data_IF_577476750108
#
_entry.id   IF_577476750108
#
_cell.length_a   1.000
_cell.length_b   1.000
_cell.length_c   1.000
_cell.angle_alpha   90.00
_cell.angle_beta   90.00
_cell.angle_gamma   90.00
#
_symmetry.space_group_name_H-M   'P 1'
#
loop_
_entity.id
_entity.type
_entity.pdbx_description
1 polymer ?
#
# COMPACT_ATOMS: atom_id res chain seq x y z
N UNK A 1 14.06 -3.56 -13.77
CA UNK A 1 13.39 -4.84 -13.53
C UNK A 1 12.02 -4.79 -13.14
N UNK A 2 11.14 -5.25 -13.13
CA UNK A 2 9.65 -5.14 -13.02
C UNK A 2 9.19 -5.41 -11.92
N UNK A 3 7.58 -4.94 -11.93
CA UNK A 3 7.13 -5.61 -10.63
C UNK A 3 7.13 -7.05 -10.11
N UNK A 4 6.97 -7.59 -11.34
CA UNK A 4 6.83 -9.24 -11.12
C UNK A 4 8.23 -9.61 -10.40
N UNK A 5 9.42 -9.00 -11.30
CA UNK A 5 10.38 -9.36 -10.57
C UNK A 5 10.39 -9.28 -9.12
N UNK A 6 10.49 -8.08 -8.65
CA UNK A 6 10.28 -8.04 -7.43
C UNK A 6 9.91 -9.03 -6.54
N UNK A 7 7.97 -9.74 -6.79
CA UNK A 7 7.62 -10.09 -5.92
C UNK A 7 8.35 -11.62 -5.99
N UNK A 8 9.11 -11.79 -6.73
CA UNK A 8 9.57 -13.50 -7.33
C UNK A 8 10.75 -13.11 -6.29
N UNK A 9 11.34 -11.89 -5.97
CA UNK A 9 12.90 -11.62 -5.05
C UNK A 9 11.96 -11.83 -3.51
N UNK A 10 10.83 -11.74 -3.64
CA UNK A 10 10.35 -11.94 -1.89
C UNK A 10 10.61 -12.83 -1.49
N UNK A 11 11.00 -12.83 -0.21
CA UNK A 11 10.90 -14.04 0.49
C UNK A 11 9.89 -13.82 1.52
N UNK A 12 9.03 -14.67 1.65
CA UNK A 12 7.66 -14.93 2.73
C UNK A 12 8.62 -15.24 3.98
N UNK A 13 7.95 -14.71 5.23
CA UNK A 13 7.85 -14.75 6.27
C UNK A 13 7.23 -15.55 7.36
N UNK A 14 6.07 -16.23 6.64
CA UNK A 14 5.08 -17.14 7.33
C UNK A 14 4.33 -17.92 5.70
N UNK A 15 3.32 -18.54 6.34
CA UNK A 15 2.61 -19.53 5.07
C UNK A 15 1.67 -18.54 4.40
N UNK A 16 1.33 -17.30 5.25
CA UNK A 16 -0.27 -16.74 4.32
C UNK A 16 0.78 -15.82 3.30
N UNK A 17 2.16 -14.78 3.50
CA UNK A 17 2.96 -14.78 2.38
C UNK A 17 3.00 -15.36 1.09
N UNK A 18 3.61 -16.59 1.76
CA UNK A 18 3.90 -17.79 0.78
C UNK A 18 2.78 -17.99 -0.31
N UNK A 19 1.79 -18.67 0.72
CA UNK A 19 0.72 -18.91 -0.33
C UNK A 19 -0.20 -17.28 -1.23
N UNK A 20 0.44 -16.09 -0.85
CA UNK A 20 -0.34 -15.03 -1.35
C UNK A 20 0.91 -14.61 -2.51
N UNK A 21 1.91 -14.97 -2.06
CA UNK A 21 2.94 -14.76 -3.14
C UNK A 21 2.99 -15.09 -4.44
N UNK A 22 2.57 -16.18 -4.36
CA UNK A 22 2.12 -17.73 -5.54
C UNK A 22 0.62 -17.28 -5.75
N UNK A 23 -0.06 -16.69 -5.28
CA UNK A 23 -1.57 -16.44 -6.26
C UNK A 23 -1.47 -14.60 -6.84
N UNK A 24 -0.58 -13.91 -6.20
CA UNK A 24 0.05 -12.80 -7.50
C UNK A 24 0.36 -13.29 -8.14
N UNK A 25 1.50 -14.14 -8.45
CA UNK A 25 1.82 -14.08 -9.44
C UNK A 25 1.11 -15.16 -10.60
N UNK A 26 0.57 -15.89 -10.11
CA UNK A 26 -0.53 -16.38 -10.88
C UNK A 26 -1.74 -15.77 -11.66
N UNK A 27 -1.67 -14.65 -10.73
CA UNK A 27 -2.73 -13.32 -11.27
C UNK A 27 -2.04 -12.46 -11.57
N UNK A 28 -0.89 -12.45 -12.05
CA UNK A 28 -0.12 -11.61 -13.32
C UNK A 28 0.06 -12.47 -14.17
N UNK A 29 0.12 -13.50 -14.39
CA UNK A 29 0.12 -14.76 -15.69
C UNK A 29 -1.14 -14.78 -16.02
N UNK A 30 -2.45 -14.11 -15.33
CA UNK A 30 -3.85 -14.60 -15.99
C UNK A 30 -4.38 -12.93 -16.66
N UNK A 31 -4.04 -12.03 -15.69
CA UNK A 31 -4.86 -10.71 -16.13
C UNK A 31 -3.59 -9.45 -16.40
N UNK A 32 -3.84 -9.03 -17.12
CA UNK A 32 -3.00 -7.78 -17.70
C UNK A 32 -3.03 -6.79 -17.28
N UNK A 33 -4.29 -6.61 -16.36
CA UNK A 33 -4.79 -4.82 -16.39
C UNK A 33 -4.67 -4.64 -14.62
N UNK A 34 -3.73 -5.37 -13.93
CA UNK A 34 -3.70 -5.43 -12.50
C UNK A 34 -3.17 -4.38 -12.13
N UNK A 35 -2.23 -3.24 -12.96
CA UNK A 35 -2.10 -2.03 -12.20
C UNK A 35 -3.36 -0.81 -12.28
N UNK A 36 -4.29 -0.76 -12.82
CA UNK A 36 -5.41 0.10 -12.70
C UNK A 36 -6.54 -0.52 -12.01
N UNK A 37 -7.53 0.22 -11.67
CA UNK A 37 -9.08 -0.23 -11.14
C UNK A 37 -10.28 -0.35 -12.36
N UNK A 38 -8.99 0.00 -13.03
CA UNK A 38 -10.38 -0.82 -14.20
C UNK A 38 -10.53 -2.63 -14.36
N UNK A 39 -9.09 -3.48 -13.64
CA UNK A 39 -9.60 -4.68 -13.23
C UNK A 39 -10.49 -4.25 -11.77
N UNK A 40 -11.95 -4.74 -11.77
CA UNK A 40 -12.90 -4.23 -10.44
C UNK A 40 -12.54 -5.15 -9.72
N UNK A 41 -11.92 -6.26 -9.80
CA UNK A 41 -11.57 -7.57 -9.21
C UNK A 41 -10.47 -7.56 -8.57
N UNK A 42 -9.47 -7.37 -9.03
CA UNK A 42 -8.06 -7.06 -7.94
C UNK A 42 -7.56 -5.88 -8.89
N UNK A 43 -6.87 -5.43 -7.38
CA UNK A 43 -5.90 -4.40 -8.71
C UNK A 43 -4.68 -4.24 -7.09
N UNK A 44 -3.56 -3.93 -7.85
CA UNK A 44 -2.00 -3.33 -7.09
C UNK A 44 -2.27 -1.95 -6.32
N UNK A 45 -1.63 -2.29 -4.96
CA UNK A 45 -1.83 -1.10 -4.78
C UNK A 45 -0.30 -0.98 -3.43
N UNK A 46 -0.09 -0.58 -3.00
CA UNK A 46 1.35 0.17 -2.36
C UNK A 46 0.73 0.92 -0.81
N UNK A 47 2.06 0.26 0.08
CA UNK A 47 1.55 0.54 1.37
C UNK A 47 2.90 0.67 1.76
N UNK A 48 3.00 1.88 2.93
CA UNK A 48 4.17 2.04 3.70
C UNK A 48 3.82 1.85 5.21
N UNK A 49 5.08 1.06 5.26
CA UNK A 49 5.27 1.32 7.26
C UNK A 49 6.22 2.13 7.25
N UNK A 50 6.19 3.67 8.21
CA UNK A 50 7.16 4.23 8.56
C UNK A 50 7.26 4.16 9.99
N UNK A 51 8.71 4.47 9.84
CA UNK A 51 9.07 4.57 11.85
C UNK A 51 10.06 5.65 11.56
N UNK A 52 10.07 6.08 13.20
CA UNK A 52 11.34 7.63 13.33
C UNK A 52 12.46 6.50 13.52
N UNK A 53 13.53 7.62 13.28
CA UNK A 53 14.60 7.08 13.89
C UNK A 53 15.20 5.86 15.00
N UNK A 54 14.55 6.34 16.10
CA UNK A 54 14.71 5.23 17.18
C UNK A 54 13.87 4.10 17.12
N UNK A 55 12.93 3.76 15.72
CA UNK A 55 12.31 2.68 16.18
C UNK A 55 11.41 2.80 17.33
N UNK A 56 10.96 3.68 17.62
CA UNK A 56 9.77 3.72 18.81
C UNK A 56 8.50 3.97 18.55
N UNK A 57 8.20 4.96 17.11
CA UNK A 57 6.94 4.94 16.86
C UNK A 57 6.68 4.82 15.28
N UNK A 58 5.97 4.28 15.17
CA UNK A 58 4.85 4.01 13.90
C UNK A 58 3.64 5.38 13.13
N UNK A 59 3.91 5.73 12.05
CA UNK A 59 3.12 6.67 11.21
C UNK A 59 2.06 6.20 10.88
N UNK A 60 0.84 6.23 11.48
CA UNK A 60 -0.20 5.76 11.46
C UNK A 60 -1.48 7.34 10.73
N UNK A 61 -2.42 6.63 9.80
CA UNK A 61 -3.86 7.82 9.83
C UNK A 61 -4.69 7.31 10.25
N UNK A 62 -5.73 8.07 10.94
CA UNK A 62 -7.07 7.26 11.07
C UNK A 62 -8.16 7.37 9.56
N UNK A 63 -8.46 6.12 9.19
CA UNK A 63 -8.67 5.95 7.78
C UNK A 63 -10.77 6.13 7.65
N UNK A 64 -11.14 6.68 7.40
CA UNK A 64 -12.76 7.67 7.44
C UNK A 64 -13.12 6.08 6.96
N UNK A 65 -12.73 5.32 6.02
CA UNK A 65 -14.00 4.35 5.50
C UNK A 65 -13.64 3.02 6.39
N UNK A 66 -12.61 2.61 6.80
CA UNK A 66 -12.37 1.64 8.06
C UNK A 66 -12.88 1.94 9.49
N UNK A 67 -13.09 3.02 9.89
CA UNK A 67 -13.56 4.13 10.82
C UNK A 67 -11.91 3.16 11.97
N UNK A 68 -10.60 3.28 11.55
CA UNK A 68 -9.69 2.99 12.23
C UNK A 68 -7.90 3.23 12.15
N UNK A 69 -7.17 3.51 12.77
CA UNK A 69 -5.81 3.67 12.73
C UNK A 69 -5.30 2.67 11.70
N UNK A 70 -4.76 2.91 10.35
CA UNK A 70 -3.80 2.15 9.85
C UNK A 70 -2.81 2.60 8.96
N UNK A 71 -1.57 1.87 8.49
CA UNK A 71 -0.70 2.09 7.75
C UNK A 71 -1.27 2.92 6.16
N UNK A 72 -0.28 3.95 5.92
CA UNK A 72 -0.48 4.64 4.46
C UNK A 72 -0.64 3.64 3.67
N UNK A 73 -0.67 4.30 2.57
CA UNK A 73 -0.81 3.46 1.17
C UNK A 73 -1.89 3.85 0.15
N UNK A 74 -1.85 3.18 -1.27
CA UNK A 74 -2.90 3.53 -2.11
C UNK A 74 -2.44 3.07 -3.14
N UNK A 75 -3.37 3.16 -4.12
CA UNK A 75 -3.72 2.50 -5.87
C UNK A 75 -2.32 2.84 -6.78
N UNK A 76 -2.07 2.13 -7.14
CA UNK A 76 -0.67 2.34 -8.19
C UNK A 76 -1.23 2.79 -9.40
N UNK A 77 -2.39 2.74 -9.89
CA UNK A 77 -3.03 3.50 -10.84
C UNK A 77 -2.25 3.75 -12.04
N UNK A 78 -1.54 2.68 -12.29
CA UNK A 78 -0.64 2.82 -13.75
C UNK A 78 1.00 2.82 -13.42
N UNK A 79 1.01 3.00 -12.48
CA UNK A 79 2.61 3.12 -12.00
C UNK A 79 3.02 1.58 -11.41
N UNK A 80 4.37 1.03 -12.29
CA UNK A 80 5.07 -0.17 -11.70
C UNK A 80 5.75 -0.46 -10.78
N UNK A 81 6.14 0.60 -10.71
CA UNK A 81 7.36 0.93 -9.33
C UNK A 81 6.30 1.61 -7.82
N UNK A 82 5.95 0.06 -7.40
CA UNK A 82 5.60 0.50 -6.00
C UNK A 82 6.03 0.99 -5.26
N UNK A 83 7.42 1.21 -4.89
CA UNK A 83 8.03 2.06 -4.05
C UNK A 83 7.97 3.53 -4.13
N UNK A 84 7.72 3.92 -5.28
CA UNK A 84 7.96 5.03 -6.07
C UNK A 84 6.32 5.44 -5.02
N UNK A 85 5.21 4.52 -5.38
CA UNK A 85 3.80 4.70 -5.20
C UNK A 85 3.66 4.45 -3.68
N UNK A 86 4.11 3.96 -2.76
CA UNK A 86 4.26 3.90 -1.54
C UNK A 86 4.98 5.34 -1.00
N UNK A 87 6.11 5.70 -1.94
CA UNK A 87 6.89 7.35 -0.77
C UNK A 87 5.68 8.28 -1.50
N UNK A 88 4.68 8.19 -2.69
CA UNK A 88 3.95 9.41 -3.07
C UNK A 88 2.79 9.53 -1.82
N UNK A 89 2.05 7.90 -1.46
CA UNK A 89 1.32 8.43 -0.83
C UNK A 89 1.64 9.02 0.93
N UNK A 90 2.73 8.29 1.27
CA UNK A 90 3.37 9.00 2.48
C UNK A 90 3.28 10.42 2.57
N UNK A 91 3.71 11.00 1.35
CA UNK A 91 3.37 12.12 1.25
C UNK A 91 2.07 12.84 1.09
N UNK A 92 1.37 12.31 0.41
CA UNK A 92 -0.20 12.50 0.22
C UNK A 92 -0.92 12.55 1.37
N UNK A 93 -0.81 11.20 1.98
CA UNK A 93 -1.59 11.34 3.14
C UNK A 93 -1.13 11.77 4.65
N UNK A 94 -0.06 12.18 4.68
CA UNK A 94 0.83 13.02 5.62
C UNK A 94 1.09 14.13 5.96
N UNK A 95 1.57 14.74 4.46
CA UNK A 95 2.44 15.95 4.33
C UNK A 95 4.00 15.06 4.78
N UNK A 96 4.08 14.67 4.83
CA UNK A 96 5.81 13.83 5.45
C UNK A 96 6.36 14.13 4.06
N UNK A 97 7.78 14.77 3.93
CA UNK A 97 8.67 15.32 3.33
C UNK A 97 9.45 14.67 3.08
N UNK A 98 10.14 14.44 4.10
CA UNK A 98 11.69 13.57 4.48
C UNK A 98 11.54 12.00 4.52
N UNK A 99 10.67 11.28 4.32
CA UNK A 99 10.72 10.04 3.88
C UNK A 99 11.19 9.09 3.30
N UNK A 100 12.34 8.28 3.50
CA UNK A 100 13.14 7.43 2.80
C UNK A 100 13.03 6.30 3.03
N UNK A 101 13.25 5.21 1.89
CA UNK A 101 13.09 3.69 1.99
C UNK A 101 14.27 3.49 2.94
N UNK A 102 14.00 2.46 4.20
CA UNK A 102 15.06 1.49 4.82
C UNK A 102 15.39 0.32 4.01
N UNK A 103 14.91 0.15 2.84
CA UNK A 103 15.12 -0.70 1.98
C UNK A 103 14.39 -0.80 0.45
N UNK A 104 14.96 -0.62 -0.53
CA UNK A 104 14.39 -0.98 -1.78
C UNK A 104 13.26 -2.08 -2.08
N UNK A 105 13.88 -3.65 -1.39
CA UNK A 105 12.97 -4.52 -1.57
C UNK A 105 11.81 -4.24 -0.86
N UNK A 106 10.47 -5.30 -1.38
CA UNK A 106 9.37 -5.54 -0.79
C UNK A 106 9.55 -6.18 0.94
N UNK A 107 9.13 -5.52 1.65
CA UNK A 107 8.76 -5.84 3.16
C UNK A 107 7.97 -6.60 3.66
N UNK A 108 6.93 -6.54 3.11
CA UNK A 108 5.84 -7.57 3.47
C UNK A 108 4.32 -7.37 2.33
N UNK A 109 3.83 -8.11 1.89
CA UNK A 109 2.99 -8.27 0.97
C UNK A 109 1.68 -9.21 0.96
N UNK A 110 0.73 -8.45 1.04
CA UNK A 110 -0.70 -9.35 1.44
C UNK A 110 -1.75 -9.17 0.39
N UNK A 111 -2.95 -10.11 0.08
CA UNK A 111 -4.14 -9.74 -0.17
C UNK A 111 -5.49 -9.60 0.51
N UNK A 112 -5.41 -8.07 0.21
CA UNK A 112 -6.41 -7.49 1.31
C UNK A 112 -7.82 -7.69 0.50
N UNK A 113 -9.02 -7.98 1.13
CA UNK A 113 -10.36 -7.74 0.82
C UNK A 113 -11.11 -6.67 1.14
N UNK A 114 -11.67 -5.94 0.34
CA UNK A 114 -12.06 -4.46 0.30
C UNK A 114 -13.85 -4.66 0.52
N UNK A 115 -14.50 -4.35 1.07
CA UNK A 115 -15.96 -4.79 1.01
C UNK A 115 -16.58 -3.97 0.10
N UNK A 116 -17.78 -4.54 -0.93
CA UNK A 116 -18.58 -3.37 -1.54
C UNK A 116 -18.97 -2.05 -0.77
N UNK A 117 -18.70 -0.96 -1.27
CA UNK A 117 -18.56 0.58 -0.55
C UNK A 117 -19.35 1.76 -2.17
N UNK A 118 -20.10 2.78 -1.36
CA UNK A 118 -20.11 3.98 -1.78
C UNK A 118 -19.38 4.81 -2.17
N UNK A 119 -18.09 5.05 -2.92
CA UNK A 119 -17.40 6.48 -3.39
C UNK A 119 -17.89 7.10 -4.20
N UNK A 120 -18.00 8.51 -3.95
CA UNK A 120 -18.23 9.75 -4.66
C UNK A 120 -19.72 9.54 -6.04
N UNK A 121 -20.46 8.51 -4.93
CA UNK A 121 -21.92 8.71 -5.12
C UNK A 121 -22.47 7.28 -6.44
N UNK A 122 -20.99 6.37 -6.40
CA UNK A 122 -20.66 5.01 -7.43
C UNK A 122 -20.55 4.12 -6.16
N UNK A 123 -21.77 2.63 -6.53
CA UNK A 123 -21.20 1.42 -5.74
C UNK A 123 -20.06 0.90 -6.22
N UNK A 124 -18.96 0.57 -5.50
CA UNK A 124 -17.80 -0.14 -6.07
C UNK A 124 -17.52 -1.45 -5.32
N UNK A 125 -17.49 -2.31 -5.92
CA UNK A 125 -17.99 -4.13 -6.23
C UNK A 125 -16.94 -4.29 -5.04
N UNK A 126 -17.40 -5.52 -4.15
CA UNK A 126 -16.22 -5.95 -3.42
C UNK A 126 -15.28 -6.65 -4.15
N UNK A 127 -13.55 -6.18 -3.86
CA UNK A 127 -12.83 -6.41 -4.44
C UNK A 127 -11.58 -7.07 -3.78
N UNK A 128 -10.48 -6.89 -4.46
CA UNK A 128 -9.11 -7.46 -3.55
C UNK A 128 -8.31 -6.34 -3.89
N UNK A 129 -7.63 -5.69 -2.78
CA UNK A 129 -6.06 -5.61 -3.28
C UNK A 129 -4.73 -6.16 -3.28
N UNK A 130 -4.16 -6.11 -4.00
CA UNK A 130 -2.76 -6.84 -4.15
C UNK A 130 -1.80 -6.02 -3.82
N UNK A 131 -1.41 -6.13 -2.08
CA UNK A 131 -0.90 -4.82 -1.41
C UNK A 131 0.85 -5.27 -1.31
N UNK A 132 1.66 -4.21 -1.74
CA UNK A 132 2.70 -4.62 -1.16
C UNK A 132 3.57 -3.54 -0.09
N UNK A 133 3.72 -3.79 0.61
CA UNK A 133 4.29 -2.88 1.90
C UNK A 133 5.93 -2.70 1.85
N UNK A 134 6.26 -1.15 1.84
CA UNK A 134 7.45 -0.60 2.03
C UNK A 134 7.93 -0.26 3.50
N UNK A 135 9.02 -0.66 3.94
CA UNK A 135 9.71 0.47 4.73
C UNK A 135 10.24 1.11 5.14
N UNK A 136 9.54 2.38 5.18
CA UNK A 136 10.02 3.63 5.34
C UNK A 136 10.88 4.17 6.74
N UNK A 137 11.67 5.43 7.04
CA UNK A 137 12.08 6.25 7.58
C UNK A 137 11.55 7.21 7.57
N UNK A 138 10.96 8.32 8.56
CA UNK A 138 11.07 9.80 8.78
C UNK A 138 11.23 9.84 10.02
N UNK A 139 11.31 11.06 10.02
CA UNK A 139 11.80 12.33 11.61
C UNK A 139 10.54 12.14 11.87
N UNK A 140 10.07 11.91 13.45
CA UNK A 140 9.06 11.85 14.14
C UNK A 140 8.58 13.23 14.55
N UNK A 141 9.43 14.53 14.59
CA UNK A 141 9.27 16.05 14.23
C UNK A 141 9.03 17.08 13.34
N UNK A 142 8.84 16.21 12.00
CA UNK A 142 8.74 16.89 10.55
C UNK A 142 7.70 16.86 11.25
N UNK A 143 6.63 17.79 10.18
CA UNK A 143 5.38 18.61 10.40
C UNK A 143 4.05 17.39 9.33
N UNK A 144 3.12 17.29 9.90
CA UNK A 144 1.99 16.26 9.25
C UNK A 144 0.65 17.15 9.17
N UNK A 145 0.32 16.59 7.94
CA UNK A 145 -1.34 16.79 7.79
C UNK A 145 -1.98 15.77 7.42
N UNK A 146 -3.55 16.11 7.32
CA UNK A 146 -3.92 15.10 7.06
C UNK A 146 -4.61 15.61 5.80
N UNK A 147 -5.23 14.30 4.72
CA UNK A 147 -5.41 14.11 3.75
C UNK A 147 -7.36 13.96 4.51
N UNK A 148 -7.77 15.05 4.01
CA UNK A 148 -9.47 14.66 4.62
C UNK A 148 -10.14 14.54 3.93
N UNK A 149 -9.97 13.98 2.91
CA UNK A 149 -11.09 13.39 1.74
C UNK A 149 -10.57 11.56 1.97
N UNK A 150 -9.78 11.16 2.94
CA UNK A 150 -9.54 9.80 2.93
C UNK A 150 -9.40 9.66 4.53
N UNK A 151 -9.03 10.70 5.22
CA UNK A 151 -8.59 10.45 6.83
C UNK A 151 -9.29 11.54 7.22
N UNK A 152 -9.64 11.34 8.76
CA UNK A 152 -9.65 12.03 9.95
C UNK A 152 -8.64 12.31 10.84
N UNK A 153 -7.24 11.53 10.85
CA UNK A 153 -6.26 12.01 11.63
C UNK A 153 -5.12 11.34 10.95
N UNK A 154 -4.22 11.76 12.01
CA UNK A 154 -2.99 11.32 11.32
C UNK A 154 -1.74 11.63 12.57
#
# INVERSE_FOLDING_TARGET
>A
MGLRDDILAFRPYNEQEETEKRLMLQYMDTFPDLLTRENEMAHFTASCWIVNPARTHALMAFHNLYQSWAWLGGHADGEEDLLRVALREANEESGIVGARPLRNDIFSLEILGVDGHVKRGRYVATHLHLNCTYLLEADDRDALSVCEEENSGV
#
